data_IF_263599753164
#
_entry.id   IF_263599753164
#
_cell.length_a   1.000
_cell.length_b   1.000
_cell.length_c   1.000
_cell.angle_alpha   90.00
_cell.angle_beta   90.00
_cell.angle_gamma   90.00
#
_symmetry.space_group_name_H-M   'P 1'
#
loop_
_entity.id
_entity.type
_entity.pdbx_description
1 polymer ?
#
# COMPACT_ATOMS: atom_id res chain seq x y z
N UNK A 1 -2.64 -9.02 0.58
CA UNK A 1 -2.97 -8.65 -0.16
C UNK A 1 -3.77 -9.04 -1.71
N UNK A 2 -4.90 -8.29 -2.34
CA UNK A 2 -4.85 -8.76 -3.50
C UNK A 2 -4.90 -7.37 -4.17
N UNK A 3 -4.69 -7.62 -6.19
CA UNK A 3 -4.39 -6.45 -6.85
C UNK A 3 -5.46 -7.13 -8.21
N UNK A 4 -6.39 -5.78 -8.14
CA UNK A 4 -7.23 -5.74 -9.26
C UNK A 4 -6.71 -4.84 -10.46
N UNK A 5 -5.35 -4.06 -9.89
CA UNK A 5 -4.79 -3.37 -11.04
C UNK A 5 -3.24 -3.71 -12.00
N UNK A 6 -2.27 -3.32 -12.31
CA UNK A 6 -1.42 -3.55 -13.27
C UNK A 6 -0.69 -5.15 -13.37
N UNK A 7 -1.22 -6.09 -12.16
CA UNK A 7 -1.17 -7.30 -12.18
C UNK A 7 -2.29 -8.12 -13.15
N UNK A 8 -3.60 -7.68 -13.34
CA UNK A 8 -4.68 -7.63 -13.63
C UNK A 8 -4.59 -7.46 -15.67
N UNK A 9 -4.29 -8.51 -16.40
CA UNK A 9 -4.73 -8.00 -17.76
C UNK A 9 -6.34 -7.24 -17.92
N UNK A 10 -6.17 -6.28 -18.97
CA UNK A 10 -7.43 -5.88 -19.08
C UNK A 10 -8.49 -6.10 -19.88
N UNK A 11 -8.47 -7.63 -20.29
CA UNK A 11 -9.62 -8.45 -20.49
C UNK A 11 -10.11 -9.58 -19.17
N UNK A 12 -9.39 -9.25 -18.41
CA UNK A 12 -10.03 -10.71 -17.41
C UNK A 12 -10.00 -9.52 -16.02
N UNK A 13 -9.98 -7.94 -15.89
CA UNK A 13 -10.31 -7.27 -15.00
C UNK A 13 -11.67 -7.30 -14.26
N UNK A 14 -13.01 -7.71 -15.23
CA UNK A 14 -14.55 -8.09 -14.44
C UNK A 14 -13.66 -9.72 -13.78
N UNK A 15 -13.61 -10.58 -14.18
CA UNK A 15 -13.01 -12.13 -13.00
C UNK A 15 -12.41 -11.90 -12.36
N UNK A 16 -11.23 -11.05 -12.46
CA UNK A 16 -10.43 -10.85 -11.17
C UNK A 16 -11.30 -10.20 -9.97
N UNK A 17 -11.79 -9.15 -10.57
CA UNK A 17 -13.10 -8.58 -9.56
C UNK A 17 -14.06 -9.86 -8.87
N UNK A 18 -14.38 -10.18 -9.29
CA UNK A 18 -15.68 -11.23 -9.11
C UNK A 18 -14.88 -12.73 -7.98
N UNK A 19 -13.31 -13.07 -8.69
CA UNK A 19 -12.70 -13.65 -7.59
C UNK A 19 -12.49 -12.99 -6.39
N UNK A 20 -12.10 -12.15 -6.29
CA UNK A 20 -11.48 -11.44 -4.91
C UNK A 20 -12.87 -10.97 -4.23
N UNK A 21 -13.72 -10.35 -4.65
CA UNK A 21 -15.20 -10.42 -4.27
C UNK A 21 -15.40 -11.79 -2.90
N UNK A 22 -15.89 -12.73 -4.11
CA UNK A 22 -15.68 -14.20 -2.90
C UNK A 22 -14.49 -14.56 -2.11
N UNK A 23 -13.15 -14.23 -2.65
CA UNK A 23 -12.19 -14.37 -1.95
C UNK A 23 -12.30 -13.79 -0.55
N UNK A 24 -12.57 -12.54 -0.52
CA UNK A 24 -12.87 -11.70 1.00
C UNK A 24 -13.87 -12.62 1.80
N UNK A 25 -15.15 -12.57 1.36
CA UNK A 25 -15.72 -13.84 2.43
C UNK A 25 -15.37 -15.46 2.44
N UNK A 26 -14.49 -15.48 1.72
CA UNK A 26 -13.61 -16.94 2.12
C UNK A 26 -13.53 -17.03 4.06
N UNK A 27 -13.39 -18.11 4.68
CA UNK A 27 -13.28 -17.98 6.00
C UNK A 27 -11.83 -17.96 6.05
N UNK A 28 -10.87 -18.69 5.44
CA UNK A 28 -9.21 -18.14 5.36
C UNK A 28 -8.79 -16.88 5.62
N UNK A 29 -9.63 -15.71 5.41
CA UNK A 29 -9.36 -14.05 5.41
C UNK A 29 -9.82 -13.84 6.52
N UNK A 30 -10.79 -14.32 7.77
CA UNK A 30 -11.33 -13.72 8.80
C UNK A 30 -10.39 -13.38 9.78
N UNK A 31 -9.24 -14.42 10.18
CA UNK A 31 -8.35 -13.18 11.07
C UNK A 31 -7.27 -12.69 10.25
N UNK A 32 -7.37 -12.51 9.19
CA UNK A 32 -5.92 -11.85 8.56
C UNK A 32 -6.50 -10.42 7.73
N UNK A 33 -5.72 -9.27 8.16
CA UNK A 33 -6.12 -8.27 7.58
C UNK A 33 -6.52 -8.28 5.98
N UNK A 34 -7.12 -7.91 5.33
CA UNK A 34 -7.37 -7.95 3.73
C UNK A 34 -7.05 -6.94 3.28
N UNK A 35 -6.05 -6.61 2.19
CA UNK A 35 -5.76 -5.38 1.17
C UNK A 35 -6.04 -5.91 0.42
N UNK A 36 -6.73 -4.78 -0.29
CA UNK A 36 -7.26 -4.89 -1.76
C UNK A 36 -6.72 -3.71 -2.82
N UNK A 37 -5.84 -3.75 -3.44
CA UNK A 37 -5.33 -2.51 -4.51
C UNK A 37 -6.28 -2.40 -5.86
N UNK A 38 -7.01 -1.34 -6.10
CA UNK A 38 -8.04 -1.27 -7.23
C UNK A 38 -7.49 -0.49 -8.26
N UNK A 39 -8.44 -0.39 -8.92
CA UNK A 39 -7.85 0.67 -10.14
C UNK A 39 -8.46 2.20 -10.07
N UNK A 40 -7.76 2.94 -10.78
CA UNK A 40 -7.60 4.52 -10.06
C UNK A 40 -9.57 4.93 -10.40
N UNK A 41 -9.78 5.58 -9.72
CA UNK A 41 -11.02 6.17 -9.66
C UNK A 41 -11.70 6.86 -11.42
N UNK A 42 -10.93 7.39 -11.38
CA UNK A 42 -11.23 7.89 -12.95
C UNK A 42 -11.30 6.93 -14.30
N UNK A 43 -10.79 5.66 -14.00
CA UNK A 43 -11.09 4.62 -14.68
C UNK A 43 -12.09 4.02 -15.19
N UNK A 44 -12.06 2.80 -16.24
CA UNK A 44 -13.45 2.51 -16.18
C UNK A 44 -14.03 1.05 -15.58
N UNK A 45 -12.61 0.67 -14.50
CA UNK A 45 -12.85 -0.09 -13.75
C UNK A 45 -13.38 0.57 -12.15
N UNK A 46 -12.74 1.40 -11.87
CA UNK A 46 -11.88 1.82 -10.31
C UNK A 46 -13.68 2.08 -9.76
N UNK A 47 -14.81 2.31 -9.81
CA UNK A 47 -16.21 2.48 -8.99
C UNK A 47 -16.57 1.18 -8.92
N UNK A 48 -16.32 0.40 -10.28
CA UNK A 48 -16.68 -1.21 -10.12
C UNK A 48 -16.13 -2.03 -8.96
N UNK A 49 -14.50 -1.81 -9.18
CA UNK A 49 -13.94 -1.92 -7.97
C UNK A 49 -14.33 -1.95 -6.36
N UNK A 50 -14.00 -0.66 -6.36
CA UNK A 50 -14.60 -0.16 -4.88
C UNK A 50 -15.99 -1.03 -4.58
N UNK A 51 -17.15 -0.57 -5.50
CA UNK A 51 -18.52 -1.81 -4.86
C UNK A 51 -18.00 -3.16 -4.81
N UNK A 52 -17.27 -3.76 -5.23
CA UNK A 52 -17.06 -5.21 -5.27
C UNK A 52 -16.39 -5.57 -3.91
N UNK A 53 -14.91 -4.76 -3.65
CA UNK A 53 -14.40 -4.58 -2.33
C UNK A 53 -14.99 -4.23 -1.44
N UNK A 54 -15.56 -3.32 -1.29
CA UNK A 54 -16.03 -2.65 0.08
C UNK A 54 -17.60 -3.39 0.84
N UNK A 55 -18.17 -4.06 -0.42
CA UNK A 55 -19.19 -5.09 -0.14
C UNK A 55 -19.04 -6.75 -0.46
N UNK A 56 -17.52 -6.84 -0.75
CA UNK A 56 -16.79 -8.38 -0.25
C UNK A 56 -16.37 -8.01 1.39
N UNK A 57 -16.10 -6.68 1.94
CA UNK A 57 -15.72 -6.76 3.38
C UNK A 57 -14.23 -6.70 3.25
N UNK A 58 -13.63 -6.15 2.37
CA UNK A 58 -12.08 -5.17 2.61
C UNK A 58 -11.86 -5.17 3.47
N UNK A 59 -11.08 -5.10 4.98
CA UNK A 59 -10.53 -4.05 5.66
C UNK A 59 -9.80 -2.83 4.96
N UNK A 60 -9.07 -2.66 4.32
CA UNK A 60 -8.05 -1.58 3.15
C UNK A 60 -8.29 -1.68 2.18
N UNK A 61 -8.66 -0.82 1.63
CA UNK A 61 -8.53 -0.28 0.29
C UNK A 61 -6.93 0.37 0.03
N UNK A 62 -6.61 -0.27 -0.93
CA UNK A 62 -5.27 0.97 -1.66
C UNK A 62 -5.23 1.32 -3.16
N UNK A 63 -5.42 2.60 -2.68
CA UNK A 63 -5.38 3.84 -3.92
C UNK A 63 -3.89 3.54 -4.89
N UNK A 64 -4.27 3.48 -5.91
CA UNK A 64 -3.20 3.16 -7.17
C UNK A 64 -2.92 4.79 -7.22
N UNK A 65 -1.63 5.27 -7.80
CA UNK A 65 -1.25 6.93 -8.44
C UNK A 65 -1.80 7.75 -7.93
N UNK A 66 -1.67 8.00 -6.38
CA UNK A 66 -2.38 8.58 -5.47
C UNK A 66 -1.19 10.05 -5.71
N UNK A 67 -1.79 11.08 -6.50
CA UNK A 67 -0.93 12.62 -6.48
C UNK A 67 -1.51 13.78 -5.75
N UNK A 68 -2.62 13.28 -5.34
CA UNK A 68 -3.23 14.55 -4.29
C UNK A 68 -3.98 14.60 -3.30
N UNK A 69 -4.31 15.37 -2.70
CA UNK A 69 -5.18 14.82 -0.66
C UNK A 69 -6.58 14.95 -1.58
N UNK A 70 -7.02 15.16 -2.64
CA UNK A 70 -8.18 15.40 -3.72
C UNK A 70 -8.80 13.80 -3.97
N UNK A 71 -7.55 13.15 -4.36
CA UNK A 71 -7.67 11.39 -5.17
C UNK A 71 -8.17 10.53 -3.75
N UNK A 72 -6.93 10.81 -2.47
CA UNK A 72 -7.65 10.17 -1.23
C UNK A 72 -9.26 10.65 -0.82
N UNK A 73 -9.77 11.89 -0.99
CA UNK A 73 -10.83 12.16 -0.63
C UNK A 73 -11.94 11.71 -1.24
N UNK A 74 -11.83 11.59 -2.59
CA UNK A 74 -12.88 11.38 -3.28
C UNK A 74 -13.11 9.70 -3.59
N UNK A 75 -12.36 8.90 -2.90
CA UNK A 75 -12.30 7.79 -2.89
C UNK A 75 -12.83 7.12 -1.52
N UNK A 76 -12.87 8.02 -0.77
CA UNK A 76 -12.58 8.38 0.64
C UNK A 76 -14.63 8.68 1.06
N UNK A 77 -15.20 9.36 -0.25
CA UNK A 77 -16.33 9.98 -0.50
C UNK A 77 -17.37 8.60 -0.71
N UNK A 78 -16.71 7.69 -1.78
CA UNK A 78 -17.14 6.81 -2.64
C UNK A 78 -17.40 5.56 -2.20
N UNK A 79 -16.17 5.43 -1.19
CA UNK A 79 -16.48 4.01 0.46
C UNK A 79 -17.46 4.62 1.28
N UNK A 80 -17.19 5.66 1.71
CA UNK A 80 -18.84 5.93 2.09
C UNK A 80 -20.14 5.59 1.88
N UNK A 81 -19.98 5.87 0.58
CA UNK A 81 -21.36 6.04 -0.20
C UNK A 81 -21.70 4.59 0.00
N UNK A 82 -20.94 3.75 -0.32
CA UNK A 82 -20.62 1.97 -0.40
C UNK A 82 -21.22 1.12 0.78
N UNK A 83 -20.46 1.78 1.95
CA UNK A 83 -20.92 1.24 3.20
C UNK A 83 -21.76 1.70 3.75
N UNK A 84 -22.47 2.77 3.68
CA UNK A 84 -24.04 3.55 4.10
C UNK A 84 -25.26 2.20 2.99
N UNK A 85 -24.94 2.14 1.67
CA UNK A 85 -25.59 1.14 0.36
C UNK A 85 -25.57 0.04 1.25
N UNK A 86 -24.74 -0.78 1.26
CA UNK A 86 -24.40 -2.12 2.13
C UNK A 86 -25.12 -2.79 3.45
N UNK A 87 -24.87 -1.40 4.41
CA UNK A 87 -25.21 -1.61 5.70
C UNK A 87 -23.96 -2.39 6.34
N UNK A 88 -22.53 -1.65 5.92
CA UNK A 88 -21.24 -1.84 6.73
C UNK A 88 -21.11 -0.59 7.55
N UNK A 89 -20.75 -0.44 9.05
CA UNK A 89 -20.41 0.46 9.46
C UNK A 89 -19.71 1.84 8.71
N UNK A 90 -19.97 2.93 8.63
CA UNK A 90 -19.28 3.72 8.20
C UNK A 90 -18.35 4.28 8.70
N UNK A 91 -17.02 4.02 7.90
CA UNK A 91 -15.83 4.38 8.51
C UNK A 91 -14.67 2.38 8.76
N UNK A 92 -15.15 1.53 8.66
CA UNK A 92 -14.68 0.49 8.60
C UNK A 92 -13.55 -0.27 7.69
N UNK A 93 -14.00 0.71 6.55
CA UNK A 93 -12.92 0.31 5.45
C UNK A 93 -11.73 1.30 5.33
N UNK A 94 -10.48 1.13 5.95
CA UNK A 94 -9.57 1.78 5.77
C UNK A 94 -8.89 2.36 4.52
N UNK A 95 -7.89 3.58 4.52
CA UNK A 95 -7.15 3.35 2.98
C UNK A 95 -5.39 3.59 3.54
N UNK A 96 -5.27 3.03 2.15
CA UNK A 96 -3.54 2.74 2.00
C UNK A 96 -3.24 3.29 0.58
N UNK A 97 -2.66 5.06 0.67
CA UNK A 97 -1.97 5.73 -0.49
C UNK A 97 -0.75 5.05 -1.32
N UNK A 98 -0.93 4.73 -2.62
CA UNK A 98 0.30 4.21 -3.29
C UNK A 98 0.88 5.43 -4.24
N UNK A 99 1.90 6.32 -3.91
CA UNK A 99 2.88 7.64 -4.08
C UNK A 99 3.33 6.98 -5.42
N UNK A 100 3.76 6.90 -6.20
CA UNK A 100 4.01 6.58 -7.47
C UNK A 100 4.41 7.45 -8.66
N UNK A 101 4.31 9.09 -8.25
CA UNK A 101 4.87 10.05 -9.00
C UNK A 101 5.96 10.79 -8.03
N UNK A 102 6.73 12.03 -8.93
CA UNK A 102 7.27 12.81 -8.52
C UNK A 102 6.28 13.96 -7.51
N UNK A 103 5.24 13.67 -8.80
CA UNK A 103 3.93 15.09 -8.14
C UNK A 103 3.65 14.20 -6.71
N UNK A 104 2.88 13.12 -6.74
CA UNK A 104 3.00 12.68 -5.09
C UNK A 104 4.15 12.32 -4.05
N UNK A 105 5.47 12.87 -4.42
CA UNK A 105 5.87 12.62 -3.77
C UNK A 105 6.17 14.37 -2.98
N UNK A 106 6.04 15.40 -3.88
CA UNK A 106 6.00 16.66 -3.48
C UNK A 106 5.30 16.88 -2.61
N UNK A 107 3.99 16.52 -2.70
CA UNK A 107 2.31 16.22 -2.18
C UNK A 107 2.48 15.50 -0.49
N UNK A 108 2.99 14.78 -0.78
CA UNK A 108 3.22 13.57 0.32
C UNK A 108 2.98 13.78 1.74
N UNK A 109 3.28 14.56 2.09
CA UNK A 109 2.49 15.44 3.46
C UNK A 109 1.31 15.82 3.30
N UNK A 110 0.44 16.65 1.80
CA UNK A 110 -0.76 16.98 2.04
C UNK A 110 -1.84 15.58 1.91
N UNK A 111 -1.09 14.46 1.17
CA UNK A 111 -2.10 13.39 0.89
C UNK A 111 -1.79 12.72 2.36
N UNK A 112 -1.04 12.48 3.02
CA UNK A 112 -0.64 12.06 4.70
C UNK A 112 -1.72 12.27 5.29
N UNK A 113 -2.28 13.47 5.94
CA UNK A 113 -3.09 14.27 5.92
C UNK A 113 -4.74 14.62 5.58
N UNK A 114 -4.70 13.57 4.82
CA UNK A 114 -6.12 13.84 3.35
C UNK A 114 -7.42 13.61 4.51
N UNK A 115 -7.32 12.61 5.25
CA UNK A 115 -8.71 11.54 5.77
C UNK A 115 -7.66 10.72 7.13
N UNK A 116 -8.58 10.86 7.87
CA UNK A 116 -8.58 9.86 9.07
C UNK A 116 -8.59 8.19 8.98
N UNK A 117 -9.23 8.22 7.47
CA UNK A 117 -9.34 6.51 7.19
C UNK A 117 -8.00 5.73 6.44
N UNK A 118 -7.03 6.93 6.06
CA UNK A 118 -5.52 6.63 5.89
C UNK A 118 -4.81 5.88 7.05
N UNK A 119 -4.22 4.65 6.99
CA UNK A 119 -3.93 4.27 7.73
C UNK A 119 -2.09 4.03 6.78
N UNK A 120 -1.79 4.45 6.28
CA UNK A 120 -0.35 4.36 5.72
C UNK A 120 -0.12 4.92 4.23
N UNK A 121 0.82 5.37 4.09
CA UNK A 121 1.30 5.43 2.76
C UNK A 121 2.72 4.69 1.85
N UNK A 122 2.29 4.38 0.82
CA UNK A 122 3.78 3.20 0.27
C UNK A 122 4.17 3.78 -1.08
N UNK A 123 5.48 3.50 -1.11
CA UNK A 123 6.28 4.12 -2.29
C UNK A 123 5.54 2.68 -3.56
N UNK A 124 5.54 3.65 -4.63
CA UNK A 124 5.92 2.60 -5.83
C UNK A 124 6.71 3.25 -6.76
N UNK A 125 7.48 2.35 -6.59
CA UNK A 125 8.95 2.47 -7.32
C UNK A 125 8.95 2.56 -8.76
N UNK A 126 8.39 1.42 -9.52
CA UNK A 126 8.23 1.33 -10.59
C UNK A 126 7.38 2.46 -11.77
N UNK A 127 7.05 2.77 -11.07
CA UNK A 127 6.13 3.93 -11.97
C UNK A 127 6.55 5.05 -11.29
N UNK A 128 7.10 5.32 -9.96
CA UNK A 128 7.90 6.54 -10.06
C UNK A 128 9.73 6.45 -10.72
N UNK A 129 10.53 5.38 -10.90
CA UNK A 129 11.36 5.86 -11.95
C UNK A 129 11.36 6.06 -12.96
N UNK A 130 10.01 5.20 -13.80
CA UNK A 130 9.57 5.55 -15.22
C UNK A 130 9.27 6.93 -15.27
N UNK A 131 8.63 7.80 -14.29
CA UNK A 131 8.79 9.13 -14.08
C UNK A 131 9.64 10.12 -14.19
N UNK A 132 10.19 9.58 -12.87
CA UNK A 132 11.86 9.99 -13.42
C UNK A 132 12.69 10.31 -14.62
N UNK A 133 12.51 9.51 -15.61
CA UNK A 133 13.26 8.78 -16.38
C UNK A 133 14.51 8.18 -15.91
N UNK A 134 14.70 7.71 -15.35
CA UNK A 134 15.40 6.51 -14.70
C UNK A 134 14.96 4.98 -14.70
N UNK A 135 16.11 4.63 -14.56
CA UNK A 135 15.84 2.95 -14.09
C UNK A 135 16.16 2.73 -12.82
N UNK A 136 16.24 1.67 -11.97
CA UNK A 136 16.20 1.18 -10.27
C UNK A 136 18.23 0.81 -10.70
N UNK A 137 18.94 1.21 -9.53
CA UNK A 137 20.18 0.90 -9.13
C UNK A 137 20.30 -0.45 -8.34
N UNK A 138 20.86 -0.84 -7.88
CA UNK A 138 21.15 -1.84 -6.99
C UNK A 138 21.30 -1.07 -5.58
N UNK A 139 21.89 0.03 -5.54
CA UNK A 139 21.82 1.32 -4.54
C UNK A 139 20.77 1.68 -3.74
N UNK A 140 19.75 1.95 -4.86
CA UNK A 140 18.75 2.54 -4.89
C UNK A 140 18.62 3.93 -4.60
N UNK A 141 19.80 4.86 -5.13
CA UNK A 141 20.28 6.10 -4.83
C UNK A 141 18.57 7.09 -5.43
N UNK A 142 18.20 6.65 -6.65
CA UNK A 142 17.30 7.14 -7.36
C UNK A 142 15.92 7.64 -6.34
N UNK A 143 15.79 6.38 -5.26
CA UNK A 143 14.38 6.32 -4.47
C UNK A 143 15.00 6.97 -3.05
N UNK A 144 16.06 7.70 -2.37
CA UNK A 144 16.36 8.15 -1.54
C UNK A 144 15.68 9.39 -1.44
N UNK A 145 15.30 10.65 -2.40
CA UNK A 145 14.42 11.09 -1.91
C UNK A 145 12.83 10.93 -1.28
N UNK A 146 12.13 9.65 -2.14
CA UNK A 146 11.51 9.37 -2.22
C UNK A 146 10.81 8.47 -1.18
N UNK A 147 12.09 8.13 -0.86
CA UNK A 147 11.74 7.35 0.55
C UNK A 147 12.14 8.13 2.22
N UNK A 148 12.81 9.21 1.78
CA UNK A 148 12.89 10.45 2.84
C UNK A 148 11.60 10.78 2.98
N UNK A 149 10.85 11.31 2.22
CA UNK A 149 9.67 12.37 2.04
C UNK A 149 8.54 11.60 2.53
N UNK A 150 8.47 10.31 1.88
CA UNK A 150 7.31 9.45 2.19
C UNK A 150 7.46 9.42 4.05
N UNK A 151 8.76 8.85 4.01
CA UNK A 151 8.95 8.54 5.66
C UNK A 151 8.11 9.81 6.46
N UNK A 152 8.91 10.96 6.36
CA UNK A 152 8.27 11.88 7.13
C UNK A 152 7.16 12.62 6.79
N UNK A 153 6.33 12.54 5.99
CA UNK A 153 4.92 12.31 5.67
C UNK A 153 4.31 11.60 6.57
N UNK A 154 4.49 10.07 6.07
CA UNK A 154 3.92 9.60 7.40
C UNK A 154 3.74 9.68 9.10
N UNK A 155 5.38 10.17 9.51
CA UNK A 155 5.77 10.20 11.03
C UNK A 155 5.02 11.44 11.06
N UNK A 156 4.67 12.92 10.61
CA UNK A 156 4.09 14.36 10.85
C UNK A 156 2.41 13.63 10.74
N UNK A 157 2.06 12.75 10.23
CA UNK A 157 0.60 12.30 10.18
C UNK A 157 0.14 11.13 10.84
N UNK A 158 1.19 10.68 11.67
CA UNK A 158 1.11 9.76 12.62
C UNK A 158 0.25 8.04 12.10
N UNK A 159 0.81 8.09 10.98
CA UNK A 159 0.21 6.48 9.98
C UNK A 159 1.85 5.55 9.52
N UNK A 160 1.21 4.64 8.96
CA UNK A 160 2.62 4.03 8.59
C UNK A 160 3.32 3.82 7.46
N UNK A 161 4.62 3.69 7.04
CA UNK A 161 5.17 4.03 5.58
C UNK A 161 5.62 2.82 5.48
N UNK A 162 5.55 2.26 4.00
CA UNK A 162 5.49 0.96 3.49
C UNK A 162 6.72 1.56 2.24
N UNK A 163 7.85 0.54 2.06
CA UNK A 163 8.60 0.56 0.84
C UNK A 163 7.83 0.13 -0.48
N UNK A 164 8.40 0.24 -1.45
CA UNK A 164 7.98 -0.12 -2.51
C UNK A 164 8.56 -1.86 -2.64
N UNK A 165 8.52 -2.98 -3.83
CA UNK A 165 8.52 -4.16 -4.07
C UNK A 165 10.10 -4.42 -4.33
N UNK A 166 10.56 -5.22 -3.93
CA UNK A 166 11.89 -5.53 -4.64
C UNK A 166 11.81 -7.07 -5.72
N UNK A 167 12.33 -6.01 -7.06
CA UNK A 167 11.64 -6.54 -8.31
C UNK A 167 12.51 -8.03 -8.35
N UNK A 168 13.83 -8.30 -7.85
CA UNK A 168 14.68 -9.22 -8.81
C UNK A 168 14.29 -10.55 -7.57
N UNK A 169 13.16 -11.51 -7.55
CA UNK A 169 12.64 -12.70 -6.79
C UNK A 169 13.86 -13.52 -6.38
N UNK A 170 15.07 -13.78 -7.43
CA UNK A 170 16.25 -14.36 -7.57
C UNK A 170 17.21 -14.32 -6.63
N UNK A 171 17.24 -13.04 -6.72
CA UNK A 171 18.10 -12.37 -5.74
C UNK A 171 17.95 -11.94 -3.60
N UNK A 172 18.02 -13.36 -3.37
CA UNK A 172 17.86 -12.68 -2.03
C UNK A 172 19.02 -11.84 -1.03
N UNK A 173 19.91 -12.06 -1.45
CA UNK A 173 20.65 -10.87 -0.68
C UNK A 173 20.78 -9.50 -1.20
N UNK A 174 20.45 -9.30 -1.84
CA UNK A 174 20.25 -8.07 -2.66
C UNK A 174 18.51 -7.25 -2.08
N UNK A 175 17.68 -8.40 -1.74
CA UNK A 175 16.46 -7.88 -0.97
C UNK A 175 16.70 -7.80 0.27
N UNK A 176 17.58 -8.67 1.13
CA UNK A 176 18.02 -8.53 2.51
C UNK A 176 18.73 -7.12 2.41
N UNK A 177 19.81 -6.90 1.66
CA UNK A 177 20.23 -5.57 2.30
C UNK A 177 19.26 -4.52 1.77
N UNK A 178 18.47 -4.48 0.88
CA UNK A 178 17.58 -3.26 0.51
C UNK A 178 16.62 -3.14 1.48
N UNK A 179 15.74 -4.49 2.34
CA UNK A 179 14.87 -4.32 3.28
C UNK A 179 15.82 -4.03 4.45
N UNK A 180 16.89 -4.71 4.87
CA UNK A 180 17.83 -3.84 6.21
C UNK A 180 17.95 -2.25 6.13
N UNK A 181 18.51 -1.70 4.77
CA UNK A 181 18.05 -0.31 4.41
C UNK A 181 17.09 0.40 5.12
N UNK A 182 15.89 -0.02 4.59
CA UNK A 182 14.59 0.58 4.95
C UNK A 182 14.32 0.34 6.04
N UNK A 183 14.54 -0.62 6.99
CA UNK A 183 14.12 -0.48 8.01
C UNK A 183 15.16 0.58 9.40
N UNK A 184 15.91 0.38 8.59
CA UNK A 184 17.29 1.34 9.26
C UNK A 184 16.53 2.72 9.18
N UNK A 185 16.08 3.30 7.87
CA UNK A 185 15.48 4.19 7.65
C UNK A 185 14.33 4.86 8.59
N UNK A 186 13.45 3.54 8.80
CA UNK A 186 12.32 3.76 9.83
C UNK A 186 10.85 3.16 9.16
N UNK A 187 11.39 2.82 7.99
CA UNK A 187 9.85 1.89 7.10
C UNK A 187 9.17 1.04 8.45
N UNK A 188 7.69 0.70 8.25
CA UNK A 188 7.36 -0.33 9.24
C UNK A 188 6.90 -1.53 7.77
N UNK A 189 7.22 -1.50 6.99
CA UNK A 189 7.75 -3.10 6.34
C UNK A 189 7.26 -2.49 4.60
N UNK A 190 7.47 -3.34 4.27
CA UNK A 190 7.81 -3.39 2.38
C UNK A 190 6.60 -4.04 1.68
N UNK A 191 6.42 -4.00 0.32
CA UNK A 191 5.81 -4.41 -0.47
C UNK A 191 6.46 -5.89 -0.67
N UNK A 192 6.16 -6.81 -1.16
CA UNK A 192 6.21 -8.44 -1.31
C UNK A 192 5.99 -8.75 -2.79
N UNK A 193 6.80 -9.18 -3.80
CA UNK A 193 6.15 -9.72 -5.21
C UNK A 193 6.01 -11.41 -4.94
N UNK A 194 6.97 -11.93 -4.17
CA UNK A 194 7.15 -13.32 -4.11
C UNK A 194 6.86 -14.02 -2.61
N UNK A 195 6.24 -14.98 -2.28
CA UNK A 195 5.68 -15.77 -1.16
C UNK A 195 7.57 -16.06 -0.65
N UNK A 196 8.36 -16.09 -1.41
CA UNK A 196 9.97 -16.52 -0.85
C UNK A 196 10.51 -15.49 0.32
N UNK A 197 9.77 -14.12 -0.03
CA UNK A 197 10.48 -12.75 0.67
C UNK A 197 9.29 -12.61 2.04
N UNK A 198 9.03 -13.56 1.86
CA UNK A 198 8.05 -13.12 3.48
C UNK A 198 8.89 -13.44 4.61
N UNK A 199 8.77 -14.71 4.71
CA UNK A 199 10.06 -14.90 5.88
C UNK A 199 10.65 -14.67 6.44
N UNK A 200 11.62 -14.00 4.78
CA UNK A 200 12.83 -12.94 4.91
C UNK A 200 12.48 -11.78 5.32
N UNK A 201 11.56 -11.13 5.01
CA UNK A 201 10.99 -10.08 5.89
C UNK A 201 10.40 -9.99 7.54
N UNK A 202 9.92 -10.72 7.44
CA UNK A 202 9.56 -11.10 9.00
C UNK A 202 10.85 -11.71 9.73
N UNK A 203 11.73 -12.16 9.73
CA UNK A 203 12.96 -12.77 10.43
C UNK A 203 13.62 -11.33 10.41
N UNK A 204 13.63 -10.48 9.69
CA UNK A 204 14.27 -9.23 9.77
C UNK A 204 13.57 -8.24 10.47
N UNK A 205 12.12 -8.11 10.19
CA UNK A 205 11.65 -6.90 11.45
C UNK A 205 10.73 -7.45 12.52
N UNK A 206 11.41 -9.05 12.82
CA UNK A 206 11.02 -9.31 14.59
C UNK A 206 11.85 -9.14 15.25
N UNK A 207 10.69 -8.70 16.39
CA UNK A 207 11.54 -7.62 17.73
C UNK A 207 13.12 -8.45 18.28
N UNK A 208 14.15 -7.84 18.16
CA UNK A 208 15.37 -8.64 19.31
C UNK A 208 14.89 -8.61 20.67
N UNK A 209 15.70 -9.17 21.11
CA UNK A 209 15.24 -9.33 22.95
C UNK A 209 15.46 -8.13 23.16
N UNK A 210 16.50 -7.49 22.99
CA UNK A 210 16.92 -6.31 23.59
C UNK A 210 15.77 -4.86 23.65
N UNK A 211 15.23 -5.25 22.42
CA UNK A 211 13.54 -4.17 22.46
C UNK A 211 12.51 -4.29 23.35
N UNK A 212 12.12 -6.10 23.72
CA UNK A 212 11.29 -6.71 24.99
C UNK A 212 11.28 -5.76 26.12
N UNK A 213 12.83 -5.33 26.80
CA UNK A 213 13.05 -4.97 27.69
C UNK A 213 13.51 -3.77 28.02
N UNK A 214 12.59 -2.81 27.17
CA UNK A 214 12.79 -1.23 27.53
C UNK A 214 11.45 -0.94 27.49
N UNK A 215 10.93 -1.11 28.49
CA UNK A 215 8.90 -0.09 28.45
C UNK A 215 9.39 1.14 27.25
N UNK A 216 8.21 1.34 26.64
CA UNK A 216 7.91 2.24 25.64
C UNK A 216 7.87 3.44 26.72
N UNK A 217 8.58 4.68 26.44
CA UNK A 217 8.59 5.89 27.36
C UNK A 217 7.19 6.30 26.89
N UNK A 218 6.57 6.29 27.88
CA UNK A 218 5.27 7.37 28.09
C UNK A 218 5.55 8.71 28.02
#
# INVERSE_FOLDING_TARGET
MFDLEDSVALREKDTARRMVYHALQHPLYRDIETIVRVNALDSEWGVNDLEAVVRGGADVVRLPKTDTAQDVLDIEKEILRIEKACGREPGSTGLLAAIESPLGITRAVEIAHASERLIGIALGAEDYVRNLRTERSPEGTELLFARCSILQAARSAGIQAFDTVYSDANNEAGFLQEAAHIKQLGFDGKSLINPRQIDLLHNLYAPTRKKWITPAAS
#
